data_IF_989399564003
#
_entry.id   IF_989399564003
#
_cell.length_a   1.000
_cell.length_b   1.000
_cell.length_c   1.000
_cell.angle_alpha   90.00
_cell.angle_beta   90.00
_cell.angle_gamma   90.00
#
_symmetry.space_group_name_H-M   'P 1'
#
loop_
_entity.id
_entity.type
_entity.pdbx_description
1 polymer ?
#
# COMPACT_ATOMS: atom_id res chain seq x y z
N UNK A 1 -17.17 20.31 3.64
CA UNK A 1 -16.28 19.58 3.77
C UNK A 1 -15.47 19.40 2.44
N UNK A 2 -13.63 19.62 2.94
CA UNK A 2 -13.18 20.34 1.15
C UNK A 2 -13.18 18.64 1.00
N UNK A 3 -13.23 18.30 -0.65
CA UNK A 3 -13.00 17.77 -1.19
C UNK A 3 -11.34 16.48 -1.83
N UNK A 4 -10.30 17.20 -1.05
CA UNK A 4 -9.16 16.61 -1.06
C UNK A 4 -8.95 15.62 0.20
N UNK A 5 -9.71 16.35 1.37
CA UNK A 5 -9.59 15.45 2.50
C UNK A 5 -10.77 14.40 2.55
N UNK A 6 -11.98 14.85 1.85
CA UNK A 6 -12.98 13.87 1.44
C UNK A 6 -12.46 12.71 1.00
N UNK A 7 -11.74 13.08 -0.15
CA UNK A 7 -10.88 12.06 -0.81
C UNK A 7 -9.70 10.94 -0.09
N UNK A 8 -8.97 11.48 0.67
CA UNK A 8 -8.16 10.65 1.25
C UNK A 8 -8.80 9.47 2.61
N UNK A 9 -10.16 10.59 3.43
CA UNK A 9 -10.57 9.20 4.23
C UNK A 9 -11.42 8.51 3.48
N UNK A 10 -11.38 9.10 2.07
CA UNK A 10 -12.24 7.37 2.03
C UNK A 10 -11.66 6.56 1.15
N UNK A 11 -10.06 6.84 0.84
CA UNK A 11 -9.01 6.00 0.60
C UNK A 11 -8.83 4.91 1.51
N UNK A 12 -8.05 5.59 3.09
CA UNK A 12 -8.19 4.92 3.96
C UNK A 12 -9.55 4.36 4.45
N UNK A 13 -10.78 4.69 4.30
CA UNK A 13 -11.84 3.43 4.45
C UNK A 13 -11.85 2.49 3.61
N UNK A 14 -10.96 2.24 2.58
CA UNK A 14 -10.60 1.82 1.30
C UNK A 14 -9.20 0.07 2.28
N UNK A 15 -8.63 1.17 2.57
CA UNK A 15 -7.66 -0.07 3.78
C UNK A 15 -8.18 -0.48 4.87
N UNK A 16 -9.04 -0.06 5.74
CA UNK A 16 -9.98 -0.77 6.88
C UNK A 16 -10.99 -1.97 6.15
N UNK A 17 -11.52 -1.81 4.90
CA UNK A 17 -12.52 -3.00 4.18
C UNK A 17 -11.29 -3.57 3.68
N UNK A 18 -9.84 -3.52 3.17
CA UNK A 18 -9.07 -4.72 2.27
C UNK A 18 -8.63 -5.40 3.91
N UNK A 19 -8.69 -4.60 5.29
CA UNK A 19 -8.14 -5.52 6.31
C UNK A 19 -9.12 -6.40 6.73
N UNK A 20 -10.55 -6.32 6.70
CA UNK A 20 -11.59 -7.04 7.00
C UNK A 20 -11.47 -8.26 6.38
N UNK A 21 -11.49 -7.66 4.80
CA UNK A 21 -11.82 -9.08 3.60
C UNK A 21 -10.34 -9.64 3.77
N UNK A 22 -9.31 -9.55 4.45
CA UNK A 22 -7.82 -10.21 4.54
C UNK A 22 -8.36 -11.37 5.81
N UNK A 23 -9.00 -10.60 7.36
CA UNK A 23 -9.36 -11.10 7.83
C UNK A 23 -10.37 -12.15 7.96
N UNK A 24 -11.09 -11.95 6.89
CA UNK A 24 -12.19 -12.98 6.47
C UNK A 24 -11.19 -14.11 5.67
N UNK A 25 -10.76 -13.65 4.97
CA UNK A 25 -9.63 -14.98 3.99
C UNK A 25 -8.69 -15.80 5.37
N UNK A 26 -8.56 -14.85 6.46
CA UNK A 26 -7.66 -15.91 7.39
C UNK A 26 -8.66 -16.71 8.31
N UNK A 27 -9.97 -16.48 8.24
CA UNK A 27 -10.79 -17.35 8.86
C UNK A 27 -11.02 -18.55 8.30
N UNK A 28 -10.85 -18.55 7.13
CA UNK A 28 -11.12 -19.82 6.27
C UNK A 28 -9.85 -20.41 5.71
N UNK A 29 -8.67 -20.32 6.43
CA UNK A 29 -6.91 -20.82 6.43
C UNK A 29 -6.78 -21.68 7.96
N UNK A 30 -6.14 -22.77 7.72
CA UNK A 30 -5.39 -23.11 8.41
C UNK A 30 -4.02 -23.07 9.13
N UNK A 31 -3.75 -22.71 10.28
CA UNK A 31 -2.00 -23.05 10.35
C UNK A 31 -1.62 -21.98 9.99
N UNK A 32 0.05 -22.15 9.66
CA UNK A 32 0.70 -20.95 9.60
C UNK A 32 0.67 -19.33 8.36
N UNK A 33 -0.16 -19.83 7.74
CA UNK A 33 -0.92 -18.44 6.66
C UNK A 33 -1.99 -18.14 7.18
N UNK A 34 -3.03 -18.38 7.86
CA UNK A 34 -3.30 -18.44 9.68
C UNK A 34 -2.69 -16.67 10.16
N UNK A 35 -1.72 -16.92 10.75
CA UNK A 35 -1.31 -16.05 11.66
C UNK A 35 -0.68 -14.99 11.14
N UNK A 36 -0.43 -15.02 9.06
CA UNK A 36 0.47 -14.21 8.43
C UNK A 36 -0.95 -12.89 8.00
N UNK A 37 -1.70 -13.83 7.76
CA UNK A 37 -3.03 -13.05 7.62
C UNK A 37 -3.48 -12.34 8.21
N UNK A 38 -3.56 -12.90 9.48
CA UNK A 38 -4.50 -11.72 10.58
C UNK A 38 -2.99 -10.71 11.18
N UNK A 39 -2.08 -10.63 11.12
CA UNK A 39 -1.01 -9.59 11.19
C UNK A 39 -1.49 -8.64 10.10
N UNK A 40 -1.67 -9.00 9.13
CA UNK A 40 -1.25 -8.43 7.50
C UNK A 40 -3.06 -7.50 7.71
N UNK A 41 -4.20 -8.21 8.35
CA UNK A 41 -5.45 -7.76 8.80
C UNK A 41 -4.97 -6.65 10.04
N UNK A 42 -4.34 -6.39 10.73
CA UNK A 42 -4.54 -5.75 11.80
C UNK A 42 -3.59 -4.52 11.26
N UNK A 43 -2.50 -4.76 10.36
CA UNK A 43 -1.63 -3.65 9.54
C UNK A 43 -2.53 -2.90 9.21
N UNK A 44 -3.22 -3.25 8.07
CA UNK A 44 -3.93 -2.84 7.20
C UNK A 44 -5.31 -1.75 7.96
N UNK A 45 -6.08 -2.35 8.89
CA UNK A 45 -7.21 -1.93 9.79
C UNK A 45 -6.31 -0.52 10.64
N UNK A 46 -5.14 -1.00 10.96
CA UNK A 46 -4.24 0.56 12.29
C UNK A 46 -3.93 1.44 11.38
N UNK A 47 -3.79 1.41 9.77
CA UNK A 47 -3.07 2.27 8.88
C UNK A 47 -4.29 2.98 8.66
N UNK A 48 -5.77 2.48 8.36
CA UNK A 48 -6.49 3.01 7.75
C UNK A 48 -7.08 4.00 9.29
N UNK A 49 -7.26 3.60 10.32
CA UNK A 49 -8.11 3.91 11.34
C UNK A 49 -7.14 5.60 11.75
N UNK A 50 -5.52 4.94 11.70
CA UNK A 50 -4.74 6.08 12.19
C UNK A 50 -4.92 7.55 11.10
N UNK A 51 -4.69 6.74 9.45
CA UNK A 51 -4.71 8.27 8.53
C UNK A 51 -6.13 8.96 8.75
N UNK A 52 -7.37 8.11 8.86
CA UNK A 52 -8.89 8.42 9.12
C UNK A 52 -8.56 10.14 10.68
N UNK A 53 -7.88 9.34 11.72
CA UNK A 53 -7.84 10.32 12.69
C UNK A 53 -7.01 11.38 12.07
N UNK A 54 -5.81 11.23 11.57
CA UNK A 54 -5.41 12.43 11.30
C UNK A 54 -6.16 13.52 10.32
N UNK A 55 -6.65 12.94 9.40
CA UNK A 55 -7.70 14.05 8.60
C UNK A 55 -8.63 13.77 9.01
N UNK A 56 -9.11 13.54 10.14
CA UNK A 56 -10.61 14.25 10.81
C UNK A 56 -10.25 15.18 11.86
N UNK A 57 -8.99 15.05 12.27
CA UNK A 57 -8.57 16.38 13.44
C UNK A 57 -8.10 17.85 12.52
N UNK A 58 -6.98 17.45 11.28
CA UNK A 58 -6.89 18.85 10.45
C UNK A 58 -8.32 19.47 9.55
N UNK A 59 -9.36 18.63 9.73
CA UNK A 59 -10.35 18.80 8.58
C UNK A 59 -10.92 20.36 8.29
N UNK A 60 -11.10 20.85 9.39
CA UNK A 60 -11.16 22.29 10.25
C UNK A 60 -10.52 23.24 10.22
N UNK A 61 -8.78 22.36 9.94
CA UNK A 61 -8.15 23.85 9.79
C UNK A 61 -7.59 24.29 8.32
N UNK A 62 -8.33 25.51 8.07
CA UNK A 62 -7.71 25.74 6.43
C UNK A 62 -6.31 25.63 6.13
N UNK A 63 -5.42 26.17 6.96
CA UNK A 63 -4.03 26.17 6.35
C UNK A 63 -3.75 24.25 6.16
N UNK A 64 -4.25 23.56 6.72
CA UNK A 64 -3.92 22.20 6.66
C UNK A 64 -4.52 21.74 5.41
N UNK A 65 -5.95 21.88 5.52
CA UNK A 65 -6.65 21.80 3.98
C UNK A 65 -5.74 22.65 2.70
N UNK A 66 -5.43 23.45 2.90
CA UNK A 66 -4.50 24.36 1.74
C UNK A 66 -3.36 23.64 1.22
N UNK A 67 -2.55 23.31 2.70
CA UNK A 67 -1.37 22.28 1.96
C UNK A 67 -1.60 21.27 1.65
N UNK A 68 -2.30 20.25 1.79
CA UNK A 68 -2.78 18.70 1.68
C UNK A 68 -3.41 19.12 -0.02
N UNK A 69 -4.10 20.53 -0.51
CA UNK A 69 -4.39 20.81 -1.68
C UNK A 69 -3.11 20.75 -2.49
N UNK A 70 -2.37 21.99 -2.13
CA UNK A 70 -0.94 21.69 -2.81
C UNK A 70 0.18 20.92 -2.63
N UNK A 71 -0.02 20.14 -1.97
CA UNK A 71 1.04 18.70 -1.86
C UNK A 71 0.56 17.81 -3.45
N UNK A 72 -0.60 18.03 -3.87
CA UNK A 72 -1.56 16.91 -4.64
C UNK A 72 -1.63 17.61 -5.78
N UNK A 73 -1.14 18.43 -6.21
CA UNK A 73 -0.73 19.39 -6.94
C UNK A 73 0.54 19.35 -7.59
N UNK A 74 1.36 19.24 -6.60
CA UNK A 74 2.65 18.81 -6.99
C UNK A 74 2.92 17.54 -8.33
N UNK A 75 3.95 18.07 -8.96
CA UNK A 75 4.52 16.93 -10.09
C UNK A 75 5.39 15.83 -9.21
N UNK A 76 5.79 16.13 -8.55
CA UNK A 76 6.96 15.27 -7.14
C UNK A 76 5.89 13.95 -6.49
N UNK A 77 4.72 14.82 -6.06
CA UNK A 77 3.27 13.70 -5.71
C UNK A 77 3.45 13.00 -6.83
N UNK A 78 2.63 13.13 -8.18
CA UNK A 78 2.51 12.42 -8.93
C UNK A 78 3.14 11.81 -9.73
N UNK A 79 4.52 12.02 -9.45
CA UNK A 79 5.79 11.23 -10.10
C UNK A 79 5.53 9.58 -8.95
N UNK A 80 5.25 10.28 -7.89
CA UNK A 80 5.76 9.56 -6.57
C UNK A 80 4.76 8.39 -6.66
N UNK A 81 3.11 9.00 -6.66
CA UNK A 81 2.11 8.04 -6.76
C UNK A 81 1.77 7.02 -8.09
N UNK A 82 2.06 7.48 -9.23
CA UNK A 82 2.30 6.57 -10.42
C UNK A 82 3.54 5.62 -9.76
N UNK A 83 4.73 5.95 -9.91
CA UNK A 83 5.80 4.87 -9.47
C UNK A 83 5.26 3.98 -8.48
N UNK A 84 4.82 4.59 -7.34
CA UNK A 84 4.26 3.81 -6.09
C UNK A 84 3.40 2.72 -6.47
N UNK A 85 2.52 3.04 -7.27
CA UNK A 85 1.07 2.24 -7.93
C UNK A 85 1.73 0.92 -9.09
N UNK A 86 2.70 1.59 -10.01
CA UNK A 86 3.23 0.68 -10.39
C UNK A 86 4.21 -0.45 -10.28
N UNK A 87 5.28 -0.31 -8.49
CA UNK A 87 6.36 -1.06 -8.04
C UNK A 87 4.94 -1.96 -7.88
N UNK A 88 3.87 -1.60 -7.33
CA UNK A 88 2.91 -2.39 -5.98
C UNK A 88 2.34 -3.29 -7.16
N UNK A 89 2.04 -3.19 -8.08
CA UNK A 89 1.47 -3.91 -9.41
C UNK A 89 2.54 -5.11 -9.48
N UNK A 90 3.26 -4.50 -9.69
CA UNK A 90 4.90 -5.68 -10.46
C UNK A 90 5.21 -6.40 -9.50
N UNK A 91 5.16 -6.31 -8.01
CA UNK A 91 5.77 -6.81 -7.16
C UNK A 91 4.53 -7.87 -6.78
N UNK A 92 3.25 -7.42 -6.85
CA UNK A 92 2.25 -8.36 -6.25
C UNK A 92 2.08 -9.16 -7.12
N UNK A 93 2.46 -9.30 -8.63
CA UNK A 93 2.46 -10.07 -9.63
C UNK A 93 3.59 -10.89 -9.68
N UNK A 94 4.54 -10.57 -9.30
CA UNK A 94 5.78 -10.96 -9.04
C UNK A 94 5.82 -12.60 -7.67
N UNK A 95 4.93 -11.64 -7.03
CA UNK A 95 4.28 -12.64 -5.55
C UNK A 95 3.49 -13.88 -5.95
N UNK A 96 2.57 -13.61 -6.54
CA UNK A 96 1.85 -14.53 -7.09
C UNK A 96 2.37 -15.34 -8.05
N UNK A 97 3.50 -15.22 -8.83
CA UNK A 97 3.70 -15.70 -9.73
C UNK A 97 4.93 -16.80 -8.81
N UNK A 98 5.92 -16.14 -7.90
CA UNK A 98 6.54 -17.13 -7.40
C UNK A 98 6.11 -17.72 -5.92
N UNK A 99 4.65 -17.77 -5.64
CA UNK A 99 4.01 -18.28 -4.76
C UNK A 99 3.71 -20.43 -5.28
N UNK A 100 3.31 -19.84 -6.49
CA UNK A 100 2.86 -20.93 -7.86
C UNK A 100 4.48 -22.01 -7.67
N UNK A 101 5.07 -20.86 -8.03
CA UNK A 101 6.69 -21.72 -8.13
C UNK A 101 7.48 -21.72 -6.87
N UNK A 102 6.78 -21.95 -5.91
CA UNK A 102 7.55 -22.01 -4.48
C UNK A 102 7.62 -23.55 -4.71
N UNK A 103 6.52 -24.73 -5.08
CA UNK A 103 6.00 -25.92 -5.13
C UNK A 103 7.58 -26.60 -5.58
N UNK A 104 8.45 -25.88 -6.39
CA UNK A 104 9.39 -26.03 -7.23
C UNK A 104 10.71 -25.65 -6.43
N UNK A 105 11.01 -25.14 -5.73
CA UNK A 105 12.07 -24.12 -5.34
C UNK A 105 12.00 -24.42 -4.21
N UNK A 106 13.29 -24.62 -3.58
CA UNK A 106 13.71 -25.02 -1.64
C UNK A 106 13.77 -24.01 -1.09
N UNK A 107 13.81 -22.47 -1.36
CA UNK A 107 14.12 -21.41 -0.78
C UNK A 107 12.97 -21.37 0.27
N UNK A 108 13.29 -20.35 1.43
CA UNK A 108 12.60 -20.37 2.62
C UNK A 108 11.88 -19.41 2.86
N UNK A 109 10.29 -19.05 2.86
CA UNK A 109 9.75 -17.72 2.69
C UNK A 109 10.57 -16.34 3.36
N UNK A 110 11.81 -16.37 4.38
CA UNK A 110 12.94 -15.37 4.64
C UNK A 110 13.10 -15.08 3.37
N UNK A 111 13.48 -16.11 2.93
CA UNK A 111 14.57 -15.51 1.17
C UNK A 111 13.57 -14.60 -0.08
N UNK A 112 12.36 -15.46 -0.42
CA UNK A 112 11.29 -14.71 -0.82
C UNK A 112 11.19 -13.39 -0.06
N UNK A 113 11.08 -13.02 0.81
CA UNK A 113 10.54 -11.84 1.60
C UNK A 113 12.09 -10.67 1.49
N UNK A 114 13.36 -11.19 1.40
CA UNK A 114 14.26 -10.31 1.27
C UNK A 114 14.19 -10.10 -0.43
N UNK A 115 14.02 -11.35 -1.13
CA UNK A 115 13.86 -10.71 -2.62
C UNK A 115 13.10 -9.98 -3.28
N UNK A 116 11.38 -10.09 -2.48
CA UNK A 116 10.77 -9.06 -2.76
C UNK A 116 10.71 -8.08 -2.48
N UNK A 117 11.27 -7.49 -1.54
CA UNK A 117 11.53 -6.04 -0.85
C UNK A 117 12.61 -5.53 -1.78
N UNK A 118 13.97 -6.51 -2.26
CA UNK A 118 14.90 -5.98 -3.18
C UNK A 118 14.14 -5.19 -4.46
N UNK A 119 13.23 -6.35 -4.94
CA UNK A 119 12.39 -6.20 -6.21
C UNK A 119 11.90 -4.99 -6.30
N UNK A 120 10.94 -4.70 -5.31
CA UNK A 120 9.86 -3.35 -5.01
C UNK A 120 10.54 -2.36 -4.85
N UNK A 121 12.19 -2.02 -4.33
CA UNK A 121 13.26 -1.05 -4.49
C UNK A 121 13.03 -0.69 -5.70
N UNK A 122 13.68 -1.95 -6.38
CA UNK A 122 14.62 -1.40 -7.88
C UNK A 122 13.02 -1.27 -8.02
N UNK A 123 11.97 -1.69 -8.43
CA UNK A 123 10.94 -1.37 -9.66
C UNK A 123 10.38 -0.19 -9.14
N UNK A 124 10.51 0.38 -8.06
CA UNK A 124 9.99 1.57 -7.70
C UNK A 124 10.71 2.73 -8.07
N UNK A 125 12.17 2.76 -8.03
CA UNK A 125 12.92 3.72 -8.13
C UNK A 125 13.16 3.44 -9.93
N UNK A 126 12.90 2.64 -10.45
CA UNK A 126 13.10 2.28 -11.94
C UNK A 126 11.91 3.54 -12.82
N UNK A 127 11.20 3.40 -11.95
CA UNK A 127 9.41 3.67 -12.75
C UNK A 127 9.72 5.19 -11.92
N UNK A 128 10.20 5.66 -10.85
CA UNK A 128 10.61 6.93 -10.28
C UNK A 128 11.51 7.81 -11.05
N UNK A 129 12.70 7.34 -11.15
CA UNK A 129 13.43 8.11 -12.09
C UNK A 129 12.81 8.15 -13.94
N UNK A 130 12.38 6.95 -14.30
CA UNK A 130 11.29 6.96 -15.85
C UNK A 130 10.51 8.14 -15.69
N UNK A 131 9.78 8.36 -14.91
CA UNK A 131 8.56 9.02 -14.84
C UNK A 131 8.62 10.05 -14.52
N UNK A 132 10.23 10.63 -13.40
CA UNK A 132 10.86 12.31 -13.55
C UNK A 132 11.06 12.62 -14.76
N UNK A 133 11.94 12.12 -15.82
CA UNK A 133 12.32 12.53 -16.75
C UNK A 133 10.98 12.58 -17.78
N UNK A 134 10.32 11.69 -18.15
CA UNK A 134 8.98 11.66 -18.90
C UNK A 134 8.30 13.05 -18.46
N UNK A 135 7.74 12.97 -17.45
CA UNK A 135 6.48 14.21 -16.92
C UNK A 135 7.52 15.19 -16.62
#
# INVERSE_FOLDING_TARGET
>A
MNKYVKNEIKKSFAFILGGIIIGVLGYFQDGKDQKSLYALCLAFTIIGIAQIAIYLSVRNKPEYVDKIKAEKEERSVFIRDKAGKSAFWITFGAIAISSNLSQFTKLTVADYGNIILVLMCIVYFSFFFYNLKKY
#
